data_IF_900142550175
#
_entry.id   IF_900142550175
#
_cell.length_a   1.000
_cell.length_b   1.000
_cell.length_c   1.000
_cell.angle_alpha   90.00
_cell.angle_beta   90.00
_cell.angle_gamma   90.00
#
_symmetry.space_group_name_H-M   'P 1'
#
loop_
_entity.id
_entity.type
_entity.pdbx_description
1 polymer ?
#
# COMPACT_ATOMS: atom_id res chain seq x y z
N UNK A 1 -0.60 -6.34 1.24
CA UNK A 1 0.15 -6.05 0.11
C UNK A 1 1.79 -6.73 -0.07
N UNK A 2 2.20 -6.44 1.32
CA UNK A 2 3.47 -7.03 1.58
C UNK A 2 3.91 -8.51 1.39
N UNK A 3 2.53 -9.24 2.99
CA UNK A 3 2.46 -10.26 2.86
C UNK A 3 1.69 -11.23 1.17
N UNK A 4 1.29 -10.49 0.25
CA UNK A 4 0.96 -11.23 -1.31
C UNK A 4 2.30 -11.08 -1.79
N UNK A 5 3.10 -9.97 -1.43
CA UNK A 5 4.49 -9.73 -2.58
C UNK A 5 5.30 -10.65 -2.22
N UNK A 6 5.62 -11.54 -0.53
CA UNK A 6 6.47 -12.65 -0.17
C UNK A 6 5.68 -14.33 -0.56
N UNK A 7 4.79 -13.76 -0.49
CA UNK A 7 3.92 -14.99 -1.61
C UNK A 7 4.41 -15.47 -2.85
N UNK A 8 4.20 -13.97 -3.56
CA UNK A 8 4.39 -14.45 -5.01
C UNK A 8 6.39 -14.67 -5.19
N UNK A 9 6.99 -14.14 -4.21
CA UNK A 9 8.59 -14.59 -4.58
C UNK A 9 8.60 -16.29 -4.36
N UNK A 10 7.83 -16.45 -3.43
CA UNK A 10 8.14 -17.78 -2.96
C UNK A 10 7.53 -18.21 -4.15
N UNK A 11 6.61 -18.74 -4.57
CA UNK A 11 5.82 -19.20 -5.66
C UNK A 11 6.32 -19.04 -7.26
N UNK A 12 7.53 -18.29 -7.29
CA UNK A 12 7.92 -17.11 -8.49
C UNK A 12 6.78 -16.91 -9.43
N UNK A 13 5.82 -16.67 -9.20
CA UNK A 13 4.80 -15.93 -9.52
C UNK A 13 5.32 -14.87 -10.44
N UNK A 14 4.79 -15.67 -12.21
CA UNK A 14 4.82 -14.13 -12.89
C UNK A 14 4.10 -12.81 -12.71
N UNK A 15 4.69 -11.79 -13.23
CA UNK A 15 4.07 -10.63 -12.69
C UNK A 15 2.05 -10.48 -13.41
N UNK A 16 2.25 -10.71 -14.64
CA UNK A 16 0.74 -11.23 -15.37
C UNK A 16 -0.26 -11.92 -14.43
N UNK A 17 0.16 -12.97 -13.76
CA UNK A 17 -0.53 -13.83 -13.08
C UNK A 17 -0.89 -13.43 -11.34
N UNK A 18 0.37 -12.47 -10.70
CA UNK A 18 -0.11 -12.05 -9.65
C UNK A 18 -1.40 -11.46 -9.16
N UNK A 19 -2.02 -10.47 -10.39
CA UNK A 19 -3.59 -10.05 -10.20
C UNK A 19 -4.45 -11.09 -9.82
N UNK A 20 -4.16 -11.84 -10.87
CA UNK A 20 -5.63 -13.19 -10.72
C UNK A 20 -5.24 -13.88 -9.39
N UNK A 21 -4.63 -14.45 -9.07
CA UNK A 21 -3.77 -14.88 -7.52
C UNK A 21 -4.58 -13.72 -6.42
N UNK A 22 -4.40 -12.80 -6.66
CA UNK A 22 -4.83 -11.89 -5.43
C UNK A 22 -6.53 -11.78 -5.22
N UNK A 23 -6.85 -11.49 -6.55
CA UNK A 23 -8.30 -11.40 -6.78
C UNK A 23 -9.13 -13.01 -6.36
N UNK A 24 -8.64 -13.61 -6.52
CA UNK A 24 -9.51 -15.12 -5.95
C UNK A 24 -8.71 -15.33 -4.18
N UNK A 25 -7.88 -14.82 -3.29
CA UNK A 25 -8.19 -14.72 -2.05
C UNK A 25 -8.95 -13.75 -1.74
N UNK A 26 -9.24 -12.45 -2.66
CA UNK A 26 -10.34 -11.32 -1.93
C UNK A 26 -11.31 -12.45 -1.76
N UNK A 27 -11.65 -12.10 0.15
CA UNK A 27 -12.90 -12.22 0.39
C UNK A 27 -13.83 -11.46 1.63
N UNK A 28 -14.84 -11.42 1.08
CA UNK A 28 -15.84 -10.50 1.26
C UNK A 28 -15.76 -8.93 1.41
N UNK A 29 -15.87 -7.77 1.72
CA UNK A 29 -16.04 -6.62 1.42
C UNK A 29 -14.68 -6.49 0.68
N UNK A 30 -13.41 -6.78 0.70
CA UNK A 30 -12.14 -6.59 0.23
C UNK A 30 -12.44 -6.95 -1.49
N UNK A 31 -13.58 -8.39 -1.71
CA UNK A 31 -13.95 -9.09 -3.22
C UNK A 31 -14.80 -7.84 -3.93
N UNK A 32 -16.09 -7.44 -2.92
CA UNK A 32 -16.61 -6.52 -4.17
C UNK A 32 -16.35 -5.22 -3.85
N UNK A 33 -15.82 -4.29 -3.22
CA UNK A 33 -14.37 -3.27 -3.38
C UNK A 33 -14.16 -3.01 -4.63
N UNK A 34 -13.10 -4.25 -4.95
CA UNK A 34 -12.06 -4.71 -5.94
C UNK A 34 -13.10 -4.81 -6.87
N UNK A 35 -13.92 -5.65 -7.10
CA UNK A 35 -15.30 -5.25 -8.37
C UNK A 35 -15.25 -3.87 -8.95
N UNK A 36 -15.89 -3.16 -7.72
CA UNK A 36 -15.96 -2.00 -8.47
C UNK A 36 -15.55 -0.91 -8.70
N UNK A 37 -13.80 -1.08 -8.10
CA UNK A 37 -13.00 -0.29 -8.55
C UNK A 37 -12.32 -0.93 -10.54
N UNK A 38 -12.65 -2.27 -10.41
CA UNK A 38 -12.17 -2.89 -11.53
C UNK A 38 -13.08 -2.61 -12.74
N UNK A 39 -14.24 -1.94 -12.60
CA UNK A 39 -15.53 -2.05 -13.70
C UNK A 39 -15.31 -0.28 -13.34
N UNK A 40 -14.91 0.74 -13.09
CA UNK A 40 -14.05 1.86 -12.95
C UNK A 40 -13.06 1.90 -13.98
N UNK A 41 -12.37 1.31 -13.29
CA UNK A 41 -10.54 1.21 -14.51
C UNK A 41 -11.14 0.88 -15.75
N UNK A 42 -11.38 0.14 -15.82
CA UNK A 42 -12.33 -0.58 -17.40
C UNK A 42 -12.96 0.75 -18.35
N UNK A 43 -13.95 1.17 -17.85
CA UNK A 43 -14.37 2.42 -18.11
C UNK A 43 -14.02 3.63 -18.38
N UNK A 44 -13.34 3.77 -17.75
CA UNK A 44 -11.89 4.69 -17.74
C UNK A 44 -10.52 3.86 -18.61
N UNK A 45 -10.83 3.28 -19.46
CA UNK A 45 -9.28 2.21 -20.11
C UNK A 45 -8.13 2.52 -19.27
N UNK A 46 -8.18 2.43 -17.96
CA UNK A 46 -6.71 2.25 -16.86
C UNK A 46 -6.97 0.93 -17.00
N UNK A 47 -5.41 0.02 -17.29
CA UNK A 47 -4.91 -1.08 -17.24
C UNK A 47 -5.07 -1.96 -15.81
N UNK A 48 -5.65 -3.06 -16.03
CA UNK A 48 -6.41 -3.85 -14.79
C UNK A 48 -5.01 -4.75 -14.21
N UNK A 49 -4.01 -4.17 -14.02
CA UNK A 49 -3.03 -5.22 -13.13
C UNK A 49 -2.81 -4.75 -11.87
N UNK A 50 -1.57 -5.24 -11.36
CA UNK A 50 -1.14 -5.76 -10.39
C UNK A 50 -0.77 -4.59 -9.56
N UNK A 51 -0.15 -3.60 -10.18
CA UNK A 51 -0.29 -2.01 -9.83
C UNK A 51 -0.84 -1.25 -9.74
N UNK A 52 -1.78 -0.91 -10.19
CA UNK A 52 -2.84 -0.33 -10.07
C UNK A 52 -3.98 -0.96 -9.19
N UNK A 53 -3.94 -2.17 -8.90
CA UNK A 53 -4.76 -3.34 -7.63
C UNK A 53 -3.99 -2.35 -6.25
N UNK A 54 -2.71 -2.42 -6.61
CA UNK A 54 -2.22 -2.14 -4.99
C UNK A 54 -2.16 -0.34 -5.01
N UNK A 55 -2.41 0.46 -5.78
CA UNK A 55 -2.93 1.72 -5.47
C UNK A 55 -4.08 1.96 -5.24
N UNK A 56 -5.40 1.21 -5.66
CA UNK A 56 -7.00 1.22 -5.01
C UNK A 56 -6.79 0.84 -4.02
N UNK A 57 -6.01 -0.26 -3.22
CA UNK A 57 -6.45 -0.89 -2.32
C UNK A 57 -5.51 0.13 -1.17
N UNK A 58 -4.48 0.75 -1.79
CA UNK A 58 -3.93 2.10 -0.62
C UNK A 58 -4.96 3.17 -0.39
N UNK A 59 -5.28 3.14 -1.77
CA UNK A 59 -6.25 4.43 -1.83
C UNK A 59 -7.48 4.61 -0.76
N UNK A 60 -8.07 2.96 -0.56
CA UNK A 60 -9.36 2.49 -0.15
C UNK A 60 -9.14 3.02 1.64
N UNK A 61 -7.54 2.09 1.76
CA UNK A 61 -7.67 1.31 3.41
C UNK A 61 -6.52 2.53 3.99
N UNK A 62 -5.59 3.43 3.27
CA UNK A 62 -4.45 4.13 3.91
C UNK A 62 -4.85 5.89 2.67
N UNK A 63 -6.06 6.56 2.94
CA UNK A 63 -6.72 7.52 2.32
C UNK A 63 -5.95 8.68 2.72
N UNK A 64 -5.42 9.62 1.83
CA UNK A 64 -4.84 11.00 2.23
C UNK A 64 -4.11 11.64 3.34
N UNK A 65 -5.66 11.63 4.26
CA UNK A 65 -5.63 11.69 5.58
C UNK A 65 -5.00 11.25 6.50
N UNK A 66 -4.67 10.00 6.87
CA UNK A 66 -3.91 8.96 7.36
C UNK A 66 -2.38 8.98 6.81
N UNK A 67 -2.55 9.17 5.59
CA UNK A 67 -0.96 9.40 4.98
C UNK A 67 -0.17 10.95 5.81
N UNK A 68 -1.31 12.06 5.37
CA UNK A 68 -0.41 13.49 5.79
C UNK A 68 -0.26 12.99 7.30
N UNK A 69 -1.24 12.86 8.24
CA UNK A 69 -0.98 12.28 9.77
C UNK A 69 0.16 11.47 9.57
N UNK A 70 0.46 10.59 8.92
CA UNK A 70 2.03 10.07 9.60
C UNK A 70 3.38 10.92 9.16
N UNK A 71 2.41 11.80 7.64
CA UNK A 71 4.18 12.57 7.64
C UNK A 71 4.30 13.63 8.47
N UNK A 72 3.18 14.52 8.86
CA UNK A 72 3.15 15.01 10.33
C UNK A 72 3.61 15.00 11.22
N UNK A 73 3.48 13.36 11.61
CA UNK A 73 4.06 12.79 12.60
C UNK A 73 5.20 12.51 12.77
N UNK A 74 5.85 12.22 11.31
CA UNK A 74 7.49 12.08 10.92
C UNK A 74 8.24 13.36 11.42
N UNK A 75 7.46 14.55 10.46
CA UNK A 75 8.61 15.91 10.48
C UNK A 75 8.69 16.28 11.97
N UNK A 76 7.33 16.10 12.79
CA UNK A 76 7.38 16.29 13.91
C UNK A 76 8.21 15.56 14.92
N UNK A 77 8.92 14.54 14.61
CA UNK A 77 9.78 13.36 15.08
C UNK A 77 10.60 14.13 16.07
N UNK A 78 10.89 14.13 17.24
CA UNK A 78 11.93 14.75 17.98
C UNK A 78 12.58 13.59 18.86
N UNK A 79 13.84 13.26 19.52
CA UNK A 79 13.77 12.25 20.01
C UNK A 79 13.56 12.38 21.58
N UNK A 80 13.47 13.63 21.96
CA UNK A 80 12.68 14.02 22.94
C UNK A 80 13.29 13.51 24.59
N UNK A 81 12.65 12.69 25.04
CA UNK A 81 12.65 11.60 26.19
C UNK A 81 13.25 9.95 25.75
N UNK A 82 12.92 9.95 24.52
CA UNK A 82 13.67 8.31 24.16
C UNK A 82 14.70 8.35 24.06
N UNK A 83 15.12 6.89 24.30
CA UNK A 83 16.32 6.69 23.79
C UNK A 83 16.66 6.51 22.74
N UNK A 84 17.96 6.54 22.04
CA UNK A 84 18.21 6.82 20.70
C UNK A 84 17.77 5.66 20.06
N UNK A 85 17.62 4.49 20.42
CA UNK A 85 17.42 2.78 20.01
C UNK A 85 15.71 3.11 19.55
N UNK A 86 14.37 3.82 20.54
CA UNK A 86 13.29 3.94 20.62
C UNK A 86 13.54 5.11 19.38
N UNK A 87 14.29 6.35 19.42
CA UNK A 87 13.78 6.97 18.83
C UNK A 87 14.05 6.44 16.96
N UNK A 88 15.29 5.60 16.75
CA UNK A 88 15.38 5.16 15.37
C UNK A 88 14.69 4.35 15.15
N UNK A 89 13.90 3.32 15.97
CA UNK A 89 12.95 2.42 15.68
C UNK A 89 11.87 2.87 15.09
N UNK A 90 11.23 4.44 15.77
CA UNK A 90 10.05 4.97 15.76
C UNK A 90 10.28 5.91 14.36
N UNK A 91 11.62 6.31 13.80
CA UNK A 91 11.85 6.93 12.56
C UNK A 91 12.29 5.99 11.32
N UNK A 92 12.19 4.76 11.43
CA UNK A 92 12.64 3.82 10.53
C UNK A 92 11.32 3.97 10.43
N UNK A 93 10.04 3.35 11.08
CA UNK A 93 8.76 3.13 11.16
C UNK A 93 8.09 3.67 10.59
N UNK A 94 8.18 5.55 10.54
CA UNK A 94 7.76 6.51 9.69
C UNK A 94 8.20 6.63 8.96
N UNK A 95 9.37 6.44 8.15
CA UNK A 95 10.05 6.75 7.24
C UNK A 95 9.05 6.07 5.87
N UNK A 96 9.11 5.14 6.14
CA UNK A 96 8.21 3.54 5.41
C UNK A 96 6.94 4.42 4.83
N UNK A 97 6.02 5.58 5.30
CA UNK A 97 5.40 6.37 5.27
C UNK A 97 5.22 7.36 3.93
N UNK A 98 6.55 7.82 4.65
CA UNK A 98 7.10 9.52 3.83
C UNK A 98 7.78 9.19 1.97
N UNK A 99 8.63 7.43 2.33
CA UNK A 99 8.54 7.30 0.61
C UNK A 99 7.78 6.61 -0.53
N UNK A 100 6.78 6.52 0.33
CA UNK A 100 5.65 5.85 -0.57
C UNK A 100 5.07 7.71 -1.53
N UNK A 101 5.32 8.63 -0.82
CA UNK A 101 4.62 10.00 -1.47
C UNK A 101 6.00 10.51 -2.71
N UNK A 102 6.55 10.31 -2.02
CA UNK A 102 7.81 10.82 -2.89
C UNK A 102 7.84 10.17 -4.60
N UNK A 103 7.50 8.50 -4.71
CA UNK A 103 8.10 8.19 -5.47
C UNK A 103 6.39 8.93 -6.51
N UNK A 104 5.62 10.06 -6.46
CA UNK A 104 4.39 9.84 -6.81
C UNK A 104 4.69 11.78 -7.35
N UNK A 105 5.83 11.88 -7.38
CA UNK A 105 6.53 13.61 -8.08
C UNK A 105 7.17 12.95 -9.14
#
# INVERSE_FOLDING_TARGET
>A
IEEMEKIFMVMHCLEERKLVYVVYMLVGEASFCWKGAQTMMQARGKAVNWENFKKVLLDKYFPNNARYAKEAEFLRLQQGNMSVQEYVVKFEHLARYYSQAITEA
#
